data_IF_701126716276
#
_entry.id   IF_701126716276
#
_cell.length_a   1.000
_cell.length_b   1.000
_cell.length_c   1.000
_cell.angle_alpha   90.00
_cell.angle_beta   90.00
_cell.angle_gamma   90.00
#
_symmetry.space_group_name_H-M   'P 1'
#
loop_
_entity.id
_entity.type
_entity.pdbx_description
1 polymer ?
#
# COMPACT_ATOMS: atom_id res chain seq x y z
N UNK A 1 21.22 9.46 -15.52
CA UNK A 1 20.79 9.26 -14.00
C UNK A 1 21.42 8.32 -13.16
N UNK A 2 21.84 8.71 -12.41
CA UNK A 2 22.72 7.68 -11.30
C UNK A 2 22.23 7.30 -10.14
N UNK A 3 22.28 6.11 -9.81
CA UNK A 3 21.68 5.16 -8.31
C UNK A 3 22.74 6.00 -7.39
N UNK A 4 21.85 6.61 -6.27
CA UNK A 4 23.17 7.11 -5.35
C UNK A 4 23.06 6.48 -4.04
N UNK A 5 21.91 5.60 -4.19
CA UNK A 5 21.84 4.63 -2.80
C UNK A 5 21.18 3.47 -2.98
N UNK A 6 20.89 2.70 -2.09
CA UNK A 6 19.90 1.22 -2.32
C UNK A 6 19.54 0.91 -0.62
N UNK A 7 18.50 0.31 -0.77
CA UNK A 7 17.86 0.38 0.49
C UNK A 7 16.72 -1.18 0.77
N UNK A 8 17.21 -2.12 1.55
CA UNK A 8 16.60 -3.21 1.72
C UNK A 8 15.02 -3.39 2.25
N UNK A 9 15.22 -2.33 3.41
CA UNK A 9 14.18 -2.15 4.31
C UNK A 9 13.75 -1.14 4.30
N UNK A 10 11.88 -0.81 4.51
CA UNK A 10 11.41 0.60 4.86
C UNK A 10 12.39 1.76 5.75
N UNK A 11 13.13 1.34 6.90
CA UNK A 11 13.85 2.16 7.23
C UNK A 11 14.79 2.34 6.82
N UNK A 12 15.67 1.75 6.36
CA UNK A 12 16.93 1.92 5.26
C UNK A 12 16.39 2.55 4.35
N UNK A 13 15.44 3.04 3.94
CA UNK A 13 15.09 3.78 2.84
C UNK A 13 15.08 5.16 3.70
N UNK A 14 14.13 5.40 4.30
CA UNK A 14 14.11 6.46 5.22
C UNK A 14 15.48 7.30 5.44
N UNK A 15 16.86 6.12 6.12
CA UNK A 15 17.93 6.84 6.44
C UNK A 15 18.70 7.31 5.35
N UNK A 16 18.61 6.29 4.11
CA UNK A 16 19.15 6.75 3.06
C UNK A 16 18.66 8.14 2.13
N UNK A 17 17.55 7.92 2.43
CA UNK A 17 16.91 9.32 1.56
C UNK A 17 17.05 10.19 2.23
N UNK A 18 17.33 10.56 3.71
CA UNK A 18 17.90 11.60 4.71
C UNK A 18 19.46 11.95 4.12
N UNK A 19 20.18 11.24 3.82
CA UNK A 19 21.88 11.08 4.03
C UNK A 19 22.08 11.33 2.41
N UNK A 20 21.01 10.99 1.46
CA UNK A 20 21.64 11.51 0.19
C UNK A 20 20.94 12.58 -0.54
N UNK A 21 19.45 12.59 -0.01
CA UNK A 21 18.37 13.72 -0.90
C UNK A 21 17.87 13.13 -2.44
N UNK A 22 17.91 11.71 -2.89
CA UNK A 22 17.92 11.93 -4.43
C UNK A 22 16.61 13.12 -4.81
N UNK A 23 17.08 12.96 -6.15
CA UNK A 23 15.48 13.71 -6.87
C UNK A 23 14.18 12.82 -7.10
N UNK A 24 14.61 11.72 -7.30
CA UNK A 24 13.85 10.29 -7.39
C UNK A 24 14.01 9.47 -6.18
N UNK A 25 12.97 8.95 -5.64
CA UNK A 25 13.14 7.24 -5.29
C UNK A 25 12.62 6.41 -5.49
N UNK A 26 12.88 5.59 -6.25
CA UNK A 26 11.95 4.48 -6.38
C UNK A 26 11.76 3.43 -5.17
N UNK A 27 10.40 3.22 -4.75
CA UNK A 27 10.32 2.65 -3.74
C UNK A 27 9.16 1.13 -3.92
N UNK A 28 9.37 0.42 -3.81
CA UNK A 28 8.54 -1.01 -3.79
C UNK A 28 7.71 -0.79 -2.14
N UNK A 29 6.37 -1.52 -2.95
CA UNK A 29 5.66 -1.08 -1.48
C UNK A 29 5.77 -2.53 -0.62
N UNK A 30 6.39 -3.14 -0.98
CA UNK A 30 6.41 -4.50 -0.31
C UNK A 30 8.19 -4.44 0.11
N UNK A 31 8.16 -3.71 1.42
CA UNK A 31 9.81 -4.00 1.86
C UNK A 31 9.45 -4.71 3.32
N UNK A 32 10.34 -5.35 3.61
CA UNK A 32 10.36 -6.01 4.89
C UNK A 32 10.68 -5.09 6.27
N UNK A 33 9.79 -5.27 7.44
CA UNK A 33 9.85 -4.12 8.28
C UNK A 33 8.42 -2.80 7.89
N UNK A 34 8.82 -2.12 7.47
CA UNK A 34 8.18 -1.14 7.29
C UNK A 34 8.05 -1.10 6.07
N UNK A 35 6.47 -0.75 5.64
CA UNK A 35 5.79 -0.20 4.69
C UNK A 35 6.95 0.44 3.56
N UNK A 36 6.62 0.00 2.12
CA UNK A 36 7.46 1.52 1.34
C UNK A 36 5.99 2.47 1.44
N UNK A 37 4.87 2.68 1.52
CA UNK A 37 3.71 3.42 1.98
C UNK A 37 4.25 4.14 3.14
N UNK A 38 4.51 3.64 3.89
CA UNK A 38 4.67 4.45 5.19
C UNK A 38 6.35 5.32 5.27
N UNK A 39 7.31 4.29 4.31
CA UNK A 39 8.32 4.96 4.38
C UNK A 39 7.72 6.42 3.80
N UNK A 40 7.38 6.10 2.68
CA UNK A 40 7.07 7.52 1.42
C UNK A 40 6.23 8.59 2.73
N UNK A 41 5.90 8.16 3.66
CA UNK A 41 5.02 9.19 4.27
C UNK A 41 5.81 9.58 5.38
N UNK A 42 6.45 9.02 5.99
CA UNK A 42 7.49 9.25 6.96
C UNK A 42 8.61 10.51 6.65
N UNK A 43 9.01 9.94 5.52
CA UNK A 43 10.20 11.18 4.24
C UNK A 43 9.16 12.45 3.83
N UNK A 44 8.17 12.01 3.81
CA UNK A 44 7.34 13.25 3.21
C UNK A 44 6.61 14.49 4.65
N UNK A 45 6.93 13.97 5.95
CA UNK A 45 6.96 14.78 6.99
C UNK A 45 7.83 15.88 7.10
N UNK A 46 9.23 15.27 6.64
CA UNK A 46 9.97 16.23 6.96
C UNK A 46 10.52 16.66 5.22
N UNK A 47 10.38 16.45 4.53
CA UNK A 47 10.41 16.45 2.82
C UNK A 47 9.42 16.64 1.99
N UNK A 48 8.45 17.64 2.59
CA UNK A 48 7.07 17.64 1.67
C UNK A 48 7.59 17.56 -0.24
N UNK A 49 8.41 18.05 -0.77
CA UNK A 49 9.18 17.87 -2.24
C UNK A 49 9.67 17.04 -2.07
N UNK A 50 9.43 15.89 -1.51
CA UNK A 50 10.60 14.38 -1.72
C UNK A 50 9.60 13.57 -2.62
N UNK A 51 9.92 13.32 -3.76
CA UNK A 51 9.75 12.85 -5.13
C UNK A 51 9.73 11.13 -5.13
N UNK A 52 8.60 10.18 -5.35
CA UNK A 52 8.42 9.01 -5.40
C UNK A 52 7.88 8.20 -6.80
N UNK A 53 8.75 7.09 -7.26
CA UNK A 53 7.98 6.52 -8.38
C UNK A 53 7.88 5.32 -7.33
N UNK A 54 6.69 4.89 -7.61
CA UNK A 54 6.75 3.47 -6.93
C UNK A 54 7.04 2.53 -7.75
N UNK A 55 7.58 1.23 -7.79
CA UNK A 55 7.95 0.08 -8.81
C UNK A 55 7.49 -1.19 -7.99
N UNK A 56 6.41 -1.59 -8.06
CA UNK A 56 5.92 -2.86 -7.02
C UNK A 56 5.54 -3.77 -8.42
N UNK A 57 4.90 -5.28 -7.75
CA UNK A 57 3.88 -5.91 -9.09
C UNK A 57 2.62 -5.36 -8.44
N UNK A 58 1.92 -5.50 -9.26
CA UNK A 58 0.47 -5.17 -9.47
C UNK A 58 -0.16 -5.71 -8.39
N UNK A 59 -0.98 -5.28 -7.11
CA UNK A 59 -1.20 -5.69 -6.32
C UNK A 59 -2.66 -5.41 -5.56
N UNK A 60 -3.39 -4.54 -6.05
CA UNK A 60 -4.90 -3.93 -6.05
C UNK A 60 -4.82 -2.33 -5.67
N UNK A 61 -6.48 -2.13 -6.13
CA UNK A 61 -6.49 -0.92 -5.99
C UNK A 61 -6.31 -0.03 -4.60
N UNK A 62 -6.37 -0.82 -3.36
CA UNK A 62 -5.91 -0.03 -2.76
C UNK A 62 -4.68 0.85 -2.01
N UNK A 63 -3.64 -0.55 -2.31
CA UNK A 63 -2.31 -0.17 -2.66
C UNK A 63 -1.78 0.58 -3.12
N UNK A 64 -2.87 1.18 -4.56
CA UNK A 64 -1.93 2.17 -5.47
C UNK A 64 -2.56 3.69 -5.12
N UNK A 65 -4.10 3.51 -4.00
CA UNK A 65 -4.63 4.42 -3.65
C UNK A 65 -3.73 4.94 -2.65
N UNK A 66 -3.29 4.18 -1.47
CA UNK A 66 -2.36 4.76 -0.22
C UNK A 66 -0.95 5.09 -1.06
N UNK A 67 -0.40 4.62 -1.66
CA UNK A 67 0.77 5.08 -2.37
C UNK A 67 0.52 6.74 -2.55
N UNK A 68 -0.61 6.53 -3.94
CA UNK A 68 -1.00 7.76 -4.43
C UNK A 68 -1.75 9.15 -3.32
N UNK A 69 -2.11 8.69 -2.07
CA UNK A 69 -2.53 9.47 -0.81
C UNK A 69 -0.93 10.15 -0.01
N UNK A 70 0.19 8.91 0.38
CA UNK A 70 1.30 9.20 0.58
C UNK A 70 2.04 9.78 -0.29
N UNK A 71 1.52 10.38 -1.65
CA UNK A 71 2.14 11.18 -2.43
C UNK A 71 3.47 10.61 -3.77
N UNK A 72 2.85 9.62 -3.99
CA UNK A 72 3.62 8.71 -5.13
C UNK A 72 3.38 10.09 -6.13
N UNK A 73 4.25 10.44 -7.26
CA UNK A 73 3.81 10.58 -8.23
C UNK A 73 4.09 9.86 -9.17
N UNK A 74 4.17 8.76 -9.49
CA UNK A 74 4.55 7.67 -10.90
C UNK A 74 4.02 6.10 -10.18
N UNK A 75 3.48 5.18 -10.85
CA UNK A 75 2.84 4.10 -10.43
C UNK A 75 3.79 2.87 -11.59
N UNK A 76 4.63 2.14 -11.51
CA UNK A 76 5.34 1.29 -12.56
C UNK A 76 5.12 -0.36 -12.27
N UNK A 77 4.50 -1.21 -12.54
CA UNK A 77 4.02 -2.44 -12.51
C UNK A 77 5.31 -3.14 -12.51
N UNK A 78 6.02 -3.83 -12.10
CA UNK A 78 7.42 -5.10 -11.92
C UNK A 78 6.75 -5.84 -13.51
N UNK A 79 7.62 -5.61 -14.54
CA UNK A 79 7.66 -6.40 -15.48
C UNK A 79 7.46 -5.34 -16.85
N UNK A 80 7.05 -4.15 -16.47
CA UNK A 80 6.34 -3.26 -17.94
C UNK A 80 8.10 -3.22 -18.92
N UNK A 81 7.85 -2.68 -19.64
CA UNK A 81 9.46 -2.48 -20.69
C UNK A 81 10.17 -1.74 -19.80
N UNK A 82 11.17 -1.34 -20.14
CA UNK A 82 12.41 -0.97 -19.07
C UNK A 82 12.03 0.51 -19.93
N UNK A 83 11.80 1.25 -20.99
CA UNK A 83 11.75 2.06 -21.69
C UNK A 83 10.25 2.97 -20.79
N UNK A 84 9.61 2.33 -20.62
CA UNK A 84 8.17 3.30 -19.61
C UNK A 84 8.48 3.49 -18.29
N UNK A 85 10.05 2.29 -17.43
CA UNK A 85 10.26 2.93 -16.03
C UNK A 85 10.99 4.44 -16.40
N UNK A 86 12.04 4.96 -17.73
CA UNK A 86 12.67 5.84 -17.77
C UNK A 86 11.87 6.84 -18.64
N UNK A 87 10.83 6.49 -19.37
CA UNK A 87 10.00 7.30 -19.53
C UNK A 87 9.01 8.16 -18.07
N UNK A 88 8.66 7.47 -16.98
CA UNK A 88 7.87 7.56 -15.75
C UNK A 88 9.30 8.23 -14.96
N UNK A 89 10.57 8.40 -14.95
CA UNK A 89 11.53 9.44 -14.51
C UNK A 89 11.72 10.34 -15.04
N UNK A 90 11.56 10.41 -16.46
CA UNK A 90 11.31 12.15 -16.69
C UNK A 90 10.95 12.91 -16.28
N UNK A 91 9.28 11.67 -16.83
CA UNK A 91 8.07 12.76 -16.37
C UNK A 91 7.51 13.31 -14.89
N UNK A 92 8.30 12.32 -14.11
CA UNK A 92 8.15 12.85 -12.80
C UNK A 92 9.09 14.14 -12.72
N UNK A 93 10.73 13.81 -13.08
CA UNK A 93 11.59 14.41 -12.86
C UNK A 93 11.17 16.08 -13.58
N UNK A 94 10.23 16.26 -14.73
CA UNK A 94 9.39 17.46 -15.42
C UNK A 94 8.83 17.67 -14.06
N UNK A 95 8.39 17.50 -13.79
CA UNK A 95 7.09 17.71 -12.40
C UNK A 95 5.55 16.97 -12.37
N UNK A 96 5.48 16.17 -13.44
CA UNK A 96 4.67 15.43 -13.90
C UNK A 96 4.37 14.14 -13.23
N UNK A 97 3.39 13.44 -13.66
CA UNK A 97 3.00 12.31 -13.06
C UNK A 97 2.75 10.85 -14.42
N UNK A 98 3.05 10.19 -13.58
CA UNK A 98 2.82 9.07 -14.69
C UNK A 98 2.29 7.66 -14.01
N UNK A 99 0.96 7.35 -14.99
CA UNK A 99 0.07 6.31 -13.92
C UNK A 99 -0.18 5.57 -15.57
N UNK A 100 0.31 4.38 -15.75
CA UNK A 100 -0.29 3.35 -16.87
C UNK A 100 -1.75 3.06 -16.49
N UNK A 101 -2.32 2.91 -17.87
CA UNK A 101 -3.85 2.34 -18.27
C UNK A 101 -4.15 1.75 -16.68
N UNK A 102 -3.86 0.34 -16.60
CA UNK A 102 -4.36 -0.76 -15.58
C UNK A 102 -4.47 -0.12 -14.16
N UNK A 103 -3.49 1.08 -14.00
CA UNK A 103 -3.26 1.53 -12.35
C UNK A 103 -4.75 2.50 -12.49
N UNK A 104 -4.89 3.52 -13.27
CA UNK A 104 -5.93 4.48 -13.76
C UNK A 104 -7.42 3.86 -13.65
N UNK A 105 -7.46 2.56 -14.64
CA UNK A 105 -8.64 1.97 -14.08
C UNK A 105 -8.94 1.39 -12.70
N UNK A 106 -8.17 0.88 -12.11
CA UNK A 106 -8.35 0.40 -10.78
C UNK A 106 -8.60 1.71 -9.90
N UNK A 107 -8.03 2.58 -9.74
CA UNK A 107 -8.42 3.85 -9.03
C UNK A 107 -10.06 4.48 -9.34
N UNK A 108 -10.13 4.42 -10.75
CA UNK A 108 -11.34 4.59 -11.36
C UNK A 108 -12.36 3.67 -10.50
N UNK A 109 -12.31 2.28 -10.34
CA UNK A 109 -13.17 1.20 -10.20
C UNK A 109 -13.27 0.74 -8.40
N UNK A 110 -12.14 2.03 -8.11
CA UNK A 110 -12.32 2.37 -6.06
C UNK A 110 -13.81 2.54 -5.48
N UNK A 111 -14.43 1.43 -5.14
CA UNK A 111 -15.74 2.44 -4.33
C UNK A 111 -15.30 2.91 -2.84
N UNK A 112 -15.59 4.10 -2.88
CA UNK A 112 -15.40 4.90 -1.40
C UNK A 112 -15.35 4.22 -0.37
N UNK A 113 -17.23 3.42 -0.48
CA UNK A 113 -17.51 2.75 0.97
C UNK A 113 -16.68 1.57 1.22
N UNK A 114 -15.50 0.60 0.61
CA UNK A 114 -14.64 -0.14 0.94
C UNK A 114 -13.43 0.43 2.13
N UNK A 115 -13.78 1.76 2.59
CA UNK A 115 -13.10 1.81 3.78
C UNK A 115 -13.00 1.85 4.68
N UNK A 116 -12.07 0.54 5.16
CA UNK A 116 -11.74 -0.37 6.32
C UNK A 116 -11.64 1.00 7.48
N UNK A 117 -12.25 0.95 8.95
CA UNK A 117 -11.28 1.61 9.56
C UNK A 117 -10.27 1.33 10.65
N UNK A 118 -9.18 1.68 10.93
CA UNK A 118 -7.95 1.21 11.46
C UNK A 118 -8.08 -0.11 12.49
N UNK A 119 -9.21 -0.51 12.95
CA UNK A 119 -9.92 -1.42 13.90
C UNK A 119 -9.93 -2.11 13.25
N UNK A 120 -11.00 -2.19 12.35
CA UNK A 120 -11.50 -3.16 11.07
C UNK A 120 -10.50 -3.90 10.22
N UNK A 121 -9.42 -3.10 9.98
CA UNK A 121 -8.01 -3.07 9.14
C UNK A 121 -7.48 -4.16 10.24
N UNK A 122 -6.93 -3.83 11.27
CA UNK A 122 -6.71 -4.89 12.44
C UNK A 122 -7.44 -6.48 12.34
N UNK A 123 -8.49 -6.57 12.44
CA UNK A 123 -9.22 -7.60 12.76
C UNK A 123 -9.08 -8.22 11.03
N UNK A 124 -8.79 -7.76 10.21
CA UNK A 124 -8.88 -8.49 8.65
C UNK A 124 -7.73 -8.81 8.75
N UNK A 125 -7.02 -8.21 8.88
CA UNK A 125 -5.40 -8.65 8.84
C UNK A 125 -5.08 -10.30 9.54
N UNK A 126 -6.17 -10.40 11.20
CA UNK A 126 -5.74 -11.18 11.64
C UNK A 126 -6.48 -12.62 11.03
N UNK A 127 -7.90 -12.05 10.54
CA UNK A 127 -8.88 -13.06 9.80
C UNK A 127 -7.64 -13.70 8.29
N UNK A 128 -7.07 -12.70 7.67
CA UNK A 128 -6.13 -13.13 6.81
C UNK A 128 -5.29 -14.14 7.17
N UNK A 129 -4.45 -14.55 8.73
CA UNK A 129 -3.36 -15.05 9.12
C UNK A 129 -4.27 -16.53 9.44
N UNK A 130 -5.83 -16.59 9.25
CA UNK A 130 -6.26 -17.73 9.85
C UNK A 130 -6.99 -17.68 10.94
N UNK A 131 -6.69 -16.54 11.95
CA UNK A 131 -7.11 -16.67 13.25
C UNK A 131 -8.65 -16.55 13.55
N UNK A 132 -9.13 -17.59 15.24
CA UNK A 132 -9.48 -17.27 15.43
C UNK A 132 -10.52 -16.63 16.29
N UNK A 133 -12.17 -15.91 15.88
CA UNK A 133 -12.47 -14.84 16.56
C UNK A 133 -12.27 -14.73 18.25
N UNK A 134 -11.82 -16.12 19.11
CA UNK A 134 -11.22 -16.36 19.87
C UNK A 134 -9.94 -15.21 20.20
N UNK A 135 -8.81 -15.97 19.54
CA UNK A 135 -7.50 -15.47 19.07
C UNK A 135 -7.33 -14.25 18.57
N UNK A 136 -8.10 -13.69 18.27
CA UNK A 136 -8.26 -12.01 17.66
C UNK A 136 -8.56 -11.36 18.84
N UNK A 137 -9.96 -11.89 19.28
CA UNK A 137 -10.33 -11.16 20.88
C UNK A 137 -9.19 -10.83 21.86
N UNK A 138 -8.09 -11.83 22.36
CA UNK A 138 -7.17 -12.03 23.32
C UNK A 138 -6.38 -10.93 22.55
N UNK A 139 -5.54 -11.19 21.46
CA UNK A 139 -4.72 -10.36 20.69
C UNK A 139 -5.02 -8.90 20.30
N UNK A 140 -6.07 -8.29 20.23
CA UNK A 140 -7.00 -6.85 20.32
C UNK A 140 -7.32 -6.52 21.82
N UNK A 141 -7.52 -7.29 22.65
CA UNK A 141 -7.87 -6.92 23.64
C UNK A 141 -9.36 -6.63 23.70
N UNK A 142 -10.10 -7.04 23.29
CA UNK A 142 -11.70 -6.83 23.08
C UNK A 142 -12.32 -8.42 23.61
N UNK A 143 -13.52 -7.89 23.15
CA UNK A 143 -14.23 -9.45 23.34
C UNK A 143 -14.91 -10.20 21.85
N UNK A 144 -14.60 -11.22 22.18
CA UNK A 144 -15.19 -12.16 20.78
C UNK A 144 -16.35 -11.24 20.05
N UNK A 145 -17.84 -11.52 21.24
CA UNK A 145 -18.74 -10.12 20.60
C UNK A 145 -18.70 -8.78 19.44
N UNK A 146 -17.62 -7.95 19.96
CA UNK A 146 -16.81 -6.76 19.29
C UNK A 146 -16.22 -7.53 18.17
N UNK A 147 -15.09 -8.40 18.35
CA UNK A 147 -14.90 -9.49 16.59
C UNK A 147 -16.19 -9.67 15.90
N UNK A 148 -17.44 -10.11 16.58
CA UNK A 148 -17.92 -10.58 15.83
C UNK A 148 -18.48 -9.32 14.57
N UNK A 149 -18.82 -8.78 15.81
CA UNK A 149 -19.43 -7.21 15.11
C UNK A 149 -18.70 -6.39 14.38
N UNK A 150 -17.17 -6.49 13.90
CA UNK A 150 -16.61 -5.88 13.15
C UNK A 150 -16.10 -6.61 12.36
N UNK A 151 -16.39 -8.30 12.24
CA UNK A 151 -16.09 -9.27 11.30
C UNK A 151 -17.89 -8.63 10.13
N UNK A 152 -19.00 -8.77 10.78
CA UNK A 152 -19.97 -8.36 9.90
C UNK A 152 -20.13 -7.10 9.37
N UNK A 153 -19.37 -6.14 9.93
CA UNK A 153 -18.82 -4.76 8.98
C UNK A 153 -18.06 -5.32 8.04
N UNK A 154 -17.07 -6.09 7.82
CA UNK A 154 -16.36 -5.58 7.29
C UNK A 154 -16.98 -6.59 5.61
N UNK A 155 -17.40 -7.75 5.87
CA UNK A 155 -18.48 -8.08 5.25
C UNK A 155 -19.13 -7.58 4.48
N UNK A 156 -20.11 -6.45 5.58
CA UNK A 156 -20.92 -5.71 4.47
C UNK A 156 -19.82 -4.56 3.64
N UNK A 157 -18.92 -3.81 3.98
CA UNK A 157 -18.20 -3.19 3.71
C UNK A 157 -17.53 -3.71 2.40
N UNK A 158 -16.88 -5.10 2.23
CA UNK A 158 -16.25 -5.69 1.02
C UNK A 158 -17.12 -6.34 0.49
N UNK A 159 -18.68 -6.01 0.51
CA UNK A 159 -20.09 -6.84 0.00
C UNK A 159 -19.94 -8.29 -0.23
N UNK A 160 -19.22 -8.93 0.41
CA UNK A 160 -19.18 -10.43 0.38
C UNK A 160 -20.04 -11.44 1.05
N UNK A 161 -19.81 -12.41 1.44
CA UNK A 161 -21.21 -12.90 2.28
C UNK A 161 -20.55 -13.86 3.41
N UNK A 162 -19.17 -14.43 3.45
CA UNK A 162 -18.04 -14.79 4.25
C UNK A 162 -17.41 -14.69 4.54
N UNK A 163 -16.78 -14.85 5.53
CA UNK A 163 -15.07 -14.85 6.35
C UNK A 163 -14.24 -14.56 5.02
N UNK A 164 -14.00 -16.21 4.39
CA UNK A 164 -13.07 -17.06 3.07
C UNK A 164 -13.46 -15.51 2.19
N UNK A 165 -14.63 -15.28 1.59
CA UNK A 165 -14.54 -14.10 0.66
C UNK A 165 -14.04 -13.23 1.00
N UNK A 166 -14.23 -12.32 2.21
CA UNK A 166 -13.22 -11.79 2.82
C UNK A 166 -11.79 -11.12 2.36
N UNK A 167 -11.51 -12.87 2.83
CA UNK A 167 -10.10 -12.44 2.85
C UNK A 167 -9.35 -12.81 2.15
N UNK A 168 -10.26 -13.36 0.85
CA UNK A 168 -9.81 -13.32 -0.66
C UNK A 168 -10.16 -11.95 -1.10
N UNK A 169 -11.07 -10.95 -1.09
CA UNK A 169 -11.57 -10.05 -0.80
C UNK A 169 -10.34 -8.57 -0.80
N UNK A 170 -9.89 -9.14 0.12
CA UNK A 170 -8.95 -8.52 0.84
C UNK A 170 -7.76 -8.74 0.28
N UNK A 171 -7.13 -9.75 0.08
CA UNK A 171 -6.18 -9.97 -0.68
C UNK A 171 -6.23 -9.13 -2.39
N UNK A 172 -6.66 -9.70 -3.05
CA UNK A 172 -7.48 -9.12 -3.86
C UNK A 172 -7.05 -7.66 -4.49
N UNK A 173 -8.10 -6.95 -3.70
CA UNK A 173 -7.97 -5.56 -3.14
C UNK A 173 -6.45 -4.75 -2.49
N UNK A 174 -5.60 -5.68 -2.04
CA UNK A 174 -4.99 -5.13 -1.00
C UNK A 174 -4.56 -4.56 0.06
N UNK A 175 -5.71 -4.87 0.88
CA UNK A 175 -6.44 -4.26 1.81
C UNK A 175 -5.44 -4.96 3.08
N UNK A 176 -4.82 -6.54 2.74
CA UNK A 176 -4.20 -6.68 3.53
C UNK A 176 -3.01 -7.97 3.14
N UNK A 177 -2.04 -8.34 3.64
CA UNK A 177 -0.74 -9.20 2.78
C UNK A 177 -1.01 -10.73 3.84
N UNK A 178 -0.14 -11.12 3.40
CA UNK A 178 0.35 -12.35 3.88
C UNK A 178 1.65 -12.71 4.11
#
# INVERSE_FOLDING_TARGET
>A
MVAVAQAATGEEAVEQFDRHRPDITLMDLRLPGMSGVDAIRTIRRTHPQACFVVLTTYEGDEDIFQALEAGARAYIIKGMPHEALVDALHKVHAGGRFLPSPVSLALASRTPSSDLSPREREVLQLLARGESNKTIASQLSISEATVKCHVSVILLRLQVEDRTQAVVAALQRGLVHM
#
